data_IF_500776440580
#
_entry.id   IF_500776440580
#
_cell.length_a   1.000
_cell.length_b   1.000
_cell.length_c   1.000
_cell.angle_alpha   90.00
_cell.angle_beta   90.00
_cell.angle_gamma   90.00
#
_symmetry.space_group_name_H-M   'P 1'
#
loop_
_entity.id
_entity.type
_entity.pdbx_description
1 polymer ?
#
# COMPACT_ATOMS: atom_id res chain seq x y z
N UNK A 1 10.28 25.03 -7.76
CA UNK A 1 10.45 23.58 -8.14
C UNK A 1 8.64 22.92 -8.58
N UNK A 2 8.66 22.02 -9.50
CA UNK A 2 7.47 21.70 -10.47
C UNK A 2 7.15 20.22 -10.00
N UNK A 3 5.94 19.97 -9.63
CA UNK A 3 5.40 18.78 -9.01
C UNK A 3 4.04 19.06 -8.61
N UNK A 4 2.92 18.00 -8.29
CA UNK A 4 1.80 18.09 -7.97
C UNK A 4 1.75 18.22 -6.45
N UNK A 5 0.48 18.66 -5.88
CA UNK A 5 0.37 19.17 -4.69
C UNK A 5 -0.72 18.38 -4.08
N UNK A 6 -1.31 17.85 -3.47
CA UNK A 6 -2.53 17.18 -2.80
C UNK A 6 -3.08 17.77 -1.87
N UNK A 7 -4.47 18.27 -1.82
CA UNK A 7 -4.99 19.16 -0.85
C UNK A 7 -6.27 18.10 -0.23
N UNK A 8 -6.54 17.25 -0.96
CA UNK A 8 -7.93 16.27 -0.08
C UNK A 8 -6.60 14.85 0.18
N UNK A 9 -7.50 14.24 1.38
CA UNK A 9 -6.45 13.51 2.20
C UNK A 9 -6.98 12.15 1.53
N UNK A 10 -8.42 12.13 0.74
CA UNK A 10 -8.43 10.52 0.26
C UNK A 10 -7.82 10.52 -1.02
N UNK A 11 -6.92 11.68 -1.48
CA UNK A 11 -6.29 11.08 -2.69
C UNK A 11 -7.20 10.26 -4.25
N UNK A 12 -8.68 10.89 -3.95
CA UNK A 12 -9.83 10.42 -5.05
C UNK A 12 -9.11 10.56 -6.50
N UNK A 13 -8.03 11.18 -7.05
CA UNK A 13 -7.67 11.48 -8.38
C UNK A 13 -6.71 10.69 -8.52
N UNK A 14 -6.19 9.79 -7.82
CA UNK A 14 -5.23 8.38 -8.09
C UNK A 14 -6.05 7.64 -7.81
N UNK A 15 -5.44 6.18 -8.34
CA UNK A 15 -5.97 4.99 -8.21
C UNK A 15 -5.43 4.05 -6.89
N UNK A 16 -5.86 3.02 -6.22
CA UNK A 16 -5.46 2.56 -4.71
C UNK A 16 -4.19 2.19 -4.76
N UNK A 17 -3.33 1.78 -5.72
CA UNK A 17 -1.81 1.29 -5.58
C UNK A 17 -1.50 2.69 -5.96
N UNK A 18 -1.40 3.90 -6.60
CA UNK A 18 -0.52 5.07 -6.51
C UNK A 18 -0.64 6.00 -5.10
N UNK A 19 -2.27 5.76 -4.60
CA UNK A 19 -2.70 6.11 -2.84
C UNK A 19 -1.61 5.56 -2.25
N UNK A 20 -1.64 4.04 -2.12
CA UNK A 20 -0.91 3.56 -0.86
C UNK A 20 0.82 3.92 -1.66
N UNK A 21 1.29 4.14 -2.69
CA UNK A 21 2.50 4.62 -3.17
C UNK A 21 2.90 5.79 -2.32
N UNK A 22 2.36 6.68 -2.92
CA UNK A 22 2.12 7.95 -2.09
C UNK A 22 2.40 8.27 -0.42
N UNK A 23 1.56 7.53 0.24
CA UNK A 23 1.02 7.20 1.78
C UNK A 23 2.66 6.97 1.73
N UNK A 24 3.24 5.82 1.74
CA UNK A 24 4.16 5.40 1.78
C UNK A 24 5.45 6.24 2.08
N UNK A 25 5.27 6.84 0.75
CA UNK A 25 6.62 8.26 -0.02
C UNK A 25 6.33 8.94 1.06
N UNK A 26 5.34 9.47 1.58
CA UNK A 26 5.35 10.40 2.61
C UNK A 26 5.85 10.13 4.28
N UNK A 27 6.29 8.66 4.46
CA UNK A 27 6.28 8.17 5.76
C UNK A 27 7.44 8.02 5.94
N UNK A 28 8.26 7.61 4.96
CA UNK A 28 9.67 7.50 4.20
C UNK A 28 9.86 8.50 4.35
N UNK A 29 10.07 9.66 4.15
CA UNK A 29 10.20 10.88 3.67
C UNK A 29 10.71 11.73 5.43
N UNK A 30 9.23 11.56 6.11
CA UNK A 30 9.26 11.47 7.62
C UNK A 30 10.12 11.09 8.49
N UNK A 31 10.45 9.98 8.34
CA UNK A 31 11.09 8.79 8.89
C UNK A 31 13.09 9.28 8.30
N UNK A 32 13.11 9.56 7.04
CA UNK A 32 13.91 10.24 6.98
C UNK A 32 14.64 11.45 7.68
N UNK A 33 13.94 12.07 7.55
CA UNK A 33 13.63 13.66 8.56
C UNK A 33 14.11 13.53 9.86
N UNK A 34 13.43 12.32 10.34
CA UNK A 34 13.60 12.26 11.73
C UNK A 34 15.29 11.49 12.02
N UNK A 35 15.46 11.28 10.67
CA UNK A 35 17.25 10.33 10.96
C UNK A 35 18.42 11.60 10.48
N UNK A 36 17.59 12.49 10.44
CA UNK A 36 19.25 13.73 10.00
C UNK A 36 19.81 13.48 11.76
N UNK A 37 21.39 13.61 11.99
CA UNK A 37 21.96 14.48 12.94
C UNK A 37 22.09 15.61 12.47
N UNK A 38 21.29 16.46 13.43
CA UNK A 38 21.62 17.77 13.62
C UNK A 38 22.89 18.93 13.97
N UNK A 39 23.73 17.69 14.08
CA UNK A 39 24.98 18.37 14.28
C UNK A 39 25.54 18.53 12.68
N UNK A 40 25.27 17.54 11.96
CA UNK A 40 25.92 17.73 10.61
C UNK A 40 25.15 18.37 9.73
N UNK A 41 23.78 18.71 10.02
CA UNK A 41 23.15 20.20 9.33
C UNK A 41 23.24 20.93 9.73
N UNK A 42 24.38 21.13 11.40
CA UNK A 42 24.45 22.76 11.96
C UNK A 42 23.71 23.47 12.57
N UNK A 43 22.58 22.37 12.66
CA UNK A 43 21.33 22.96 13.32
C UNK A 43 21.33 23.03 14.78
N UNK A 44 22.48 23.10 15.51
CA UNK A 44 22.57 22.93 16.96
C UNK A 44 22.22 24.37 17.80
N UNK A 45 21.12 24.11 18.53
CA UNK A 45 20.62 25.69 19.48
C UNK A 45 19.38 25.85 18.46
N UNK A 46 18.95 25.22 17.24
CA UNK A 46 17.45 25.15 16.73
C UNK A 46 16.43 25.12 16.99
N UNK A 47 16.71 24.24 17.83
CA UNK A 47 15.41 24.05 19.24
C UNK A 47 15.94 23.69 20.00
N UNK A 48 14.81 23.40 21.36
CA UNK A 48 15.42 22.57 22.63
C UNK A 48 14.59 21.15 22.49
N UNK A 49 15.22 20.03 22.73
CA UNK A 49 14.66 18.33 22.58
C UNK A 49 14.40 18.01 23.88
N UNK A 50 15.07 18.37 24.89
CA UNK A 50 14.52 17.60 26.59
C UNK A 50 13.76 18.24 27.15
N UNK A 51 12.15 17.73 27.83
CA UNK A 51 11.45 18.32 27.95
C UNK A 51 10.22 18.71 26.73
N UNK A 52 10.10 18.16 25.69
CA UNK A 52 9.52 18.71 24.69
C UNK A 52 8.41 18.58 25.09
N UNK A 53 7.57 17.03 25.48
CA UNK A 53 6.65 16.70 25.69
C UNK A 53 5.89 17.33 26.61
N UNK A 54 6.19 17.75 28.04
CA UNK A 54 6.13 18.65 29.09
C UNK A 54 5.46 20.26 28.29
N UNK A 55 6.61 20.60 27.31
CA UNK A 55 6.28 21.96 27.20
C UNK A 55 5.28 22.39 26.11
N UNK A 56 4.73 21.11 25.33
CA UNK A 56 4.37 20.82 24.31
C UNK A 56 2.53 20.92 25.03
N UNK A 57 2.26 20.25 25.91
CA UNK A 57 1.28 19.95 26.65
C UNK A 57 0.98 21.54 27.37
N UNK A 58 2.10 21.87 28.45
CA UNK A 58 1.48 23.34 29.18
C UNK A 58 1.51 24.51 27.67
N UNK A 59 2.24 24.59 27.01
CA UNK A 59 2.07 25.52 25.98
C UNK A 59 0.30 25.33 25.51
N UNK A 60 0.31 24.42 24.92
CA UNK A 60 -1.11 24.17 23.82
C UNK A 60 -2.34 24.24 25.11
N UNK A 61 -1.98 24.21 26.45
CA UNK A 61 -2.80 24.24 28.05
C UNK A 61 -3.27 25.93 27.69
N UNK A 62 -2.02 26.48 27.68
CA UNK A 62 -2.03 27.79 27.70
C UNK A 62 -2.82 28.46 26.75
N UNK A 63 -2.56 28.18 25.34
CA UNK A 63 -3.22 28.70 24.29
C UNK A 63 -4.95 28.35 24.31
N UNK A 64 -4.92 27.51 25.17
CA UNK A 64 -6.39 26.72 25.17
C UNK A 64 -7.25 27.88 26.18
N UNK A 65 -6.55 28.13 26.91
CA UNK A 65 -7.23 28.86 28.11
C UNK A 65 -7.20 30.37 27.97
N UNK A 66 -6.14 31.10 27.08
CA UNK A 66 -6.32 31.99 26.45
C UNK A 66 -7.55 32.37 25.26
N UNK A 67 -8.01 31.24 24.95
CA UNK A 67 -8.98 31.10 23.80
C UNK A 67 -10.64 30.18 24.05
N UNK A 68 -10.26 30.03 25.18
CA UNK A 68 -11.52 29.38 26.01
C UNK A 68 -12.75 30.69 26.49
N UNK A 69 -13.53 30.37 25.74
CA UNK A 69 -15.15 31.12 26.49
C UNK A 69 -15.87 30.46 26.75
N UNK A 70 -16.26 29.25 27.47
CA UNK A 70 -16.98 27.99 27.43
C UNK A 70 -16.21 27.04 27.71
N UNK A 71 -16.70 26.16 29.16
CA UNK A 71 -16.29 24.91 29.98
C UNK A 71 -16.26 23.84 28.75
N UNK A 72 -15.50 23.25 28.48
CA UNK A 72 -15.19 22.05 27.91
C UNK A 72 -14.76 20.71 28.38
N UNK A 73 -15.28 20.30 29.58
CA UNK A 73 -14.83 19.17 30.54
C UNK A 73 -14.05 18.42 29.71
N UNK A 74 -14.02 18.04 29.04
CA UNK A 74 -13.33 17.12 27.90
C UNK A 74 -11.68 17.68 27.65
N UNK A 75 -11.74 18.73 27.19
CA UNK A 75 -10.02 19.25 26.60
C UNK A 75 -9.71 19.74 28.12
N UNK A 76 -10.12 19.88 29.44
CA UNK A 76 -9.81 20.03 30.38
C UNK A 76 -9.09 18.51 31.25
N UNK A 77 -9.88 17.31 31.09
CA UNK A 77 -10.02 16.13 31.31
C UNK A 77 -8.68 15.26 30.74
N UNK A 78 -8.34 15.63 29.17
CA UNK A 78 -7.24 15.24 28.30
C UNK A 78 -6.14 16.35 28.80
N UNK A 79 -6.33 17.41 28.90
CA UNK A 79 -4.83 18.02 29.51
C UNK A 79 -4.44 17.47 30.79
N UNK A 80 -5.24 17.19 31.74
CA UNK A 80 -4.88 16.52 33.15
C UNK A 80 -4.29 15.71 32.57
N UNK A 81 -4.85 14.62 31.98
CA UNK A 81 -4.18 13.38 31.30
C UNK A 81 -2.93 13.00 31.04
N UNK A 82 -2.57 14.15 30.10
CA UNK A 82 -1.45 14.38 29.37
C UNK A 82 -0.75 14.75 29.99
N UNK A 83 -0.87 15.99 31.67
CA UNK A 83 -0.04 16.41 32.21
C UNK A 83 0.52 15.19 33.34
N UNK A 84 -0.14 14.28 33.98
CA UNK A 84 -0.16 13.23 34.09
C UNK A 84 0.10 11.85 33.68
N UNK A 85 0.68 11.82 32.36
CA UNK A 85 1.19 10.48 31.77
C UNK A 85 2.17 11.07 30.84
N UNK A 86 2.85 12.02 31.00
CA UNK A 86 4.12 11.80 30.47
C UNK A 86 5.16 10.83 30.25
N UNK A 87 5.83 10.45 28.65
CA UNK A 87 6.60 9.63 28.26
C UNK A 87 7.67 9.77 29.49
N UNK A 88 8.09 8.46 29.48
CA UNK A 88 9.17 7.82 30.43
C UNK A 88 10.57 8.46 29.36
N UNK A 89 11.83 9.20 30.25
CA UNK A 89 12.66 9.29 28.89
C UNK A 89 12.74 10.51 27.79
N UNK A 90 11.72 11.82 27.93
CA UNK A 90 11.55 12.59 27.06
C UNK A 90 12.99 13.34 26.78
N UNK A 91 13.96 12.82 26.08
CA UNK A 91 15.30 13.62 26.12
C UNK A 91 15.54 13.32 24.51
N UNK A 92 14.77 13.05 23.87
CA UNK A 92 14.93 13.00 22.31
C UNK A 92 15.20 13.97 21.51
N UNK A 93 15.91 14.49 20.52
CA UNK A 93 16.35 15.16 19.91
C UNK A 93 16.47 15.02 18.45
N UNK A 94 15.26 15.39 17.92
CA UNK A 94 15.08 14.88 16.37
C UNK A 94 14.69 16.62 15.32
N UNK A 95 15.08 16.72 14.42
CA UNK A 95 14.57 17.84 13.98
C UNK A 95 12.89 17.22 13.51
N UNK A 96 12.37 17.82 13.83
CA UNK A 96 10.88 17.96 13.53
C UNK A 96 10.23 19.19 12.58
N UNK A 97 8.92 18.29 12.04
CA UNK A 97 8.12 19.82 10.74
C UNK A 97 7.49 20.61 11.98
N UNK A 98 6.42 19.50 12.52
CA UNK A 98 5.81 20.29 13.48
C UNK A 98 4.17 20.40 12.80
N UNK A 99 4.21 20.35 11.59
CA UNK A 99 3.37 20.63 10.71
C UNK A 99 3.21 19.23 9.28
N UNK A 100 3.33 18.35 9.26
CA UNK A 100 4.02 17.57 8.67
C UNK A 100 2.49 16.58 7.65
N UNK A 101 1.94 17.13 7.03
CA UNK A 101 0.76 16.74 6.12
C UNK A 101 1.19 16.26 4.45
N UNK A 102 0.10 15.65 4.19
CA UNK A 102 0.43 15.44 2.71
C UNK A 102 0.34 16.79 1.54
N UNK A 103 -0.61 18.04 2.24
CA UNK A 103 -0.35 18.97 1.60
C UNK A 103 0.59 20.21 1.84
N UNK A 104 1.29 19.52 2.38
CA UNK A 104 3.06 20.42 2.89
C UNK A 104 4.02 19.50 2.07
N UNK A 105 3.39 18.83 0.96
CA UNK A 105 4.36 18.03 0.35
C UNK A 105 4.13 18.23 -1.23
N UNK A 106 5.13 18.13 -1.76
CA UNK A 106 5.49 18.32 -3.28
C UNK A 106 5.76 17.34 -3.60
N UNK A 107 5.24 16.60 -4.29
CA UNK A 107 5.26 14.94 -5.30
C UNK A 107 5.77 15.01 -6.80
N UNK A 108 6.47 14.24 -7.34
CA UNK A 108 6.93 14.19 -8.66
C UNK A 108 5.63 14.16 -9.34
N UNK A 109 5.66 14.62 -10.46
CA UNK A 109 4.64 14.92 -11.77
C UNK A 109 4.02 13.87 -11.87
N UNK A 110 4.65 12.72 -11.57
CA UNK A 110 4.36 11.01 -12.50
C UNK A 110 4.69 10.41 -11.85
N UNK A 111 5.66 9.99 -10.64
CA UNK A 111 5.72 9.30 -9.88
C UNK A 111 5.39 9.51 -8.39
N UNK A 112 5.09 8.34 -7.58
CA UNK A 112 5.00 8.24 -5.71
C UNK A 112 6.11 8.59 -5.28
N UNK A 113 7.01 9.69 -5.35
CA UNK A 113 7.92 10.35 -4.93
C UNK A 113 7.93 11.66 -4.48
N UNK A 114 8.31 11.74 -2.98
CA UNK A 114 8.80 13.48 -2.28
C UNK A 114 9.47 13.58 -3.44
N UNK A 115 9.48 15.08 -3.75
CA UNK A 115 10.18 16.23 -4.32
C UNK A 115 10.94 17.30 -2.86
N UNK A 116 9.96 17.63 -2.37
CA UNK A 116 10.11 18.78 -1.45
C UNK A 116 8.90 18.76 -0.14
N UNK A 117 9.43 19.08 1.00
CA UNK A 117 8.69 19.69 2.23
C UNK A 117 8.37 20.78 2.27
N UNK A 118 7.43 21.67 2.39
CA UNK A 118 6.85 22.80 3.00
C UNK A 118 6.76 23.43 3.89
N UNK A 119 6.16 24.36 4.58
CA UNK A 119 6.08 25.22 5.28
C UNK A 119 6.66 24.99 7.24
N UNK A 120 8.20 24.87 6.86
CA UNK A 120 8.68 24.72 8.14
C UNK A 120 8.88 25.39 9.27
N UNK A 121 7.72 26.54 9.31
CA UNK A 121 7.69 27.84 10.53
C UNK A 121 7.12 27.55 11.15
N UNK A 122 6.45 25.87 11.55
CA UNK A 122 6.33 25.27 12.95
C UNK A 122 7.21 24.28 13.40
N UNK A 123 8.66 24.19 12.81
CA UNK A 123 9.88 23.03 12.59
C UNK A 123 10.39 23.49 14.21
N UNK A 124 10.76 22.57 15.02
CA UNK A 124 12.17 23.07 15.46
C UNK A 124 12.77 21.36 16.20
N UNK A 125 13.39 21.08 17.15
CA UNK A 125 14.35 20.15 17.65
C UNK A 125 13.14 19.46 18.67
N UNK A 126 12.93 18.44 18.68
CA UNK A 126 11.62 17.93 19.70
C UNK A 126 11.27 16.14 19.25
N UNK A 127 9.73 16.01 19.95
CA UNK A 127 10.24 13.78 20.00
C UNK A 127 9.73 13.51 18.31
N UNK A 128 10.39 13.09 17.78
CA UNK A 128 10.18 12.50 16.55
C UNK A 128 8.35 11.94 16.38
N UNK A 129 8.11 11.24 17.33
CA UNK A 129 6.99 10.36 17.45
C UNK A 129 4.91 11.75 17.64
N UNK A 130 6.01 12.75 17.85
CA UNK A 130 4.84 13.82 17.88
C UNK A 130 4.44 14.19 16.35
N UNK A 131 5.48 14.02 15.03
CA UNK A 131 5.06 14.40 13.92
C UNK A 131 4.51 13.51 13.40
N UNK A 132 4.46 11.70 14.09
CA UNK A 132 4.17 10.87 13.09
C UNK A 132 2.68 10.25 13.52
N UNK A 133 2.44 10.98 15.31
CA UNK A 133 1.12 10.67 15.63
C UNK A 133 0.17 12.06 14.70
N UNK A 134 0.96 13.22 14.56
CA UNK A 134 0.07 14.19 13.45
C UNK A 134 0.14 13.88 12.39
N UNK A 135 0.86 13.26 11.72
CA UNK A 135 0.86 12.87 10.26
C UNK A 135 -0.64 11.88 10.27
N UNK A 136 -0.60 11.06 11.24
CA UNK A 136 -1.62 9.86 11.02
C UNK A 136 -2.89 10.23 11.91
N UNK A 137 -3.35 11.52 11.86
CA UNK A 137 -4.46 11.68 12.90
C UNK A 137 -5.76 11.48 12.32
N UNK A 138 -5.33 11.77 11.04
CA UNK A 138 -6.54 11.30 9.73
C UNK A 138 -7.30 9.94 9.90
N UNK A 139 -6.58 9.09 10.64
CA UNK A 139 -7.06 7.41 10.89
C UNK A 139 -8.19 7.45 12.15
N UNK A 140 -8.02 8.24 12.95
CA UNK A 140 -8.72 8.45 14.24
C UNK A 140 -10.17 9.68 14.21
N UNK A 141 -9.74 10.21 12.96
CA UNK A 141 -11.01 11.32 12.76
C UNK A 141 -12.00 11.20 13.50
N UNK A 142 -12.84 12.27 14.15
CA UNK A 142 -13.97 11.75 15.15
C UNK A 142 -15.17 11.97 13.72
N UNK A 143 -15.93 10.77 14.33
CA UNK A 143 -17.02 10.76 13.17
C UNK A 143 -18.22 11.73 13.39
N UNK A 144 -18.51 12.18 14.66
CA UNK A 144 -19.34 13.28 15.01
C UNK A 144 -18.98 14.64 13.59
N UNK A 145 -17.86 14.72 13.19
CA UNK A 145 -17.53 15.89 12.90
C UNK A 145 -17.77 15.40 10.97
N UNK A 146 -18.62 16.28 10.77
CA UNK A 146 -18.59 16.11 8.91
C UNK A 146 -18.03 16.97 8.49
N UNK A 147 -17.69 16.73 7.12
CA UNK A 147 -16.89 17.58 6.21
C UNK A 147 -16.65 19.14 6.79
N UNK A 148 -15.87 20.28 7.03
CA UNK A 148 -15.84 21.46 7.19
C UNK A 148 -15.34 21.75 5.49
N UNK A 149 -16.03 22.52 4.69
CA UNK A 149 -16.14 23.10 3.55
C UNK A 149 -14.59 22.78 2.97
N UNK A 150 -14.63 22.72 1.56
CA UNK A 150 -13.58 22.31 0.64
C UNK A 150 -12.55 24.01 0.98
N UNK A 151 -11.34 23.83 1.44
CA UNK A 151 -10.40 25.07 1.63
C UNK A 151 -10.20 25.12 2.68
N UNK A 152 -10.20 23.80 4.09
CA UNK A 152 -9.67 24.31 5.04
C UNK A 152 -8.14 23.30 5.21
N UNK A 153 -8.04 23.36 5.74
CA UNK A 153 -6.29 22.24 6.19
C UNK A 153 -7.03 21.15 7.15
N UNK A 154 -8.10 21.04 7.75
CA UNK A 154 -9.46 19.71 8.30
C UNK A 154 -10.57 19.32 7.52
N UNK A 155 -10.34 19.41 6.10
CA UNK A 155 -11.71 18.72 5.42
C UNK A 155 -10.85 17.26 4.59
N UNK A 156 -11.93 16.80 6.25
CA UNK A 156 -11.53 15.26 5.81
C UNK A 156 -12.94 14.63 5.12
N UNK A 157 -12.59 14.15 3.45
CA UNK A 157 -13.79 13.44 2.82
C UNK A 157 -14.21 12.16 3.36
N UNK A 158 -13.42 11.22 3.43
CA UNK A 158 -13.85 9.55 3.86
C UNK A 158 -12.39 9.02 4.58
N UNK A 159 -12.47 7.58 5.19
CA UNK A 159 -11.42 7.21 5.82
C UNK A 159 -10.82 6.26 4.96
N UNK A 160 -9.36 6.63 5.18
CA UNK A 160 -8.39 6.07 4.21
C UNK A 160 -8.71 4.76 4.81
N UNK A 161 -8.94 3.52 3.85
CA UNK A 161 -8.67 2.13 4.07
C UNK A 161 -7.39 1.44 3.39
N UNK A 162 -6.56 2.24 2.23
CA UNK A 162 -5.10 1.68 2.33
C UNK A 162 -3.83 2.83 1.82
N UNK A 163 -3.08 2.66 2.46
CA UNK A 163 -2.62 1.84 3.39
C UNK A 163 -3.38 2.06 4.61
N UNK A 164 -3.72 1.05 5.49
CA UNK A 164 -3.64 1.02 6.60
C UNK A 164 -2.89 1.45 7.99
N UNK A 165 -2.93 2.18 9.03
CA UNK A 165 -2.41 2.72 9.77
C UNK A 165 -1.17 2.02 10.66
N UNK A 166 -1.49 0.57 11.19
CA UNK A 166 -0.37 -0.10 11.53
C UNK A 166 0.50 -0.02 10.04
N UNK A 167 0.33 -0.39 8.60
CA UNK A 167 1.50 -0.20 7.82
C UNK A 167 1.78 0.34 7.42
N UNK A 168 1.78 2.18 7.86
CA UNK A 168 2.30 3.38 7.81
C UNK A 168 3.60 3.15 9.13
N UNK A 169 2.86 2.75 10.10
CA UNK A 169 3.60 2.96 11.25
C UNK A 169 4.76 2.16 11.36
N UNK A 170 4.50 0.57 10.39
CA UNK A 170 5.51 -0.36 10.53
C UNK A 170 6.43 0.07 9.24
N UNK A 171 6.25 0.87 8.56
CA UNK A 171 6.99 1.42 7.51
C UNK A 171 8.08 2.17 7.87
N UNK A 172 7.50 3.61 9.02
CA UNK A 172 8.17 4.24 9.60
C UNK A 172 9.14 3.49 10.69
N UNK A 173 8.86 2.37 11.27
CA UNK A 173 9.60 1.92 12.29
C UNK A 173 10.71 1.24 11.69
N UNK A 174 10.39 0.19 10.56
CA UNK A 174 11.65 0.03 9.59
C UNK A 174 12.39 0.77 9.11
N UNK A 175 11.95 2.12 8.32
CA UNK A 175 13.05 2.96 7.95
C UNK A 175 14.02 3.50 8.94
N UNK A 176 13.21 3.86 10.24
CA UNK A 176 14.20 4.41 11.32
C UNK A 176 14.96 3.51 12.31
N UNK A 177 14.60 1.66 12.17
CA UNK A 177 15.69 0.73 12.66
C UNK A 177 15.01 0.75 14.03
N UNK A 178 13.89 1.05 14.21
CA UNK A 178 13.41 1.01 15.86
C UNK A 178 12.07 -0.55 15.82
N UNK A 179 11.80 -0.57 16.87
CA UNK A 179 10.89 -1.49 16.96
C UNK A 179 8.94 -1.04 16.66
N UNK A 180 8.67 -2.13 15.98
CA UNK A 180 7.11 -1.81 15.51
C UNK A 180 6.09 -1.19 17.14
N UNK A 181 6.45 -1.52 17.63
CA UNK A 181 5.74 -1.47 19.52
C UNK A 181 6.51 0.04 20.13
N UNK A 182 6.15 0.68 19.53
CA UNK A 182 5.64 1.73 20.03
C UNK A 182 5.27 2.70 21.60
N UNK A 183 5.97 1.92 22.69
CA UNK A 183 5.33 2.61 24.09
C UNK A 183 5.43 3.99 24.11
N UNK A 184 4.37 4.37 24.85
CA UNK A 184 3.42 5.66 24.41
C UNK A 184 3.39 6.41 22.97
N UNK A 185 2.64 5.75 21.98
CA UNK A 185 2.30 6.21 21.15
C UNK A 185 0.81 7.17 21.07
N UNK A 186 0.55 6.15 22.08
CA UNK A 186 -1.17 6.81 22.31
C UNK A 186 -0.90 7.95 23.05
N UNK A 187 -0.05 8.41 24.12
CA UNK A 187 0.41 10.09 24.47
C UNK A 187 0.43 10.86 23.48
N UNK A 188 0.86 11.10 22.22
CA UNK A 188 1.31 11.60 20.88
C UNK A 188 0.07 11.32 20.47
N UNK A 189 -0.43 10.45 20.12
CA UNK A 189 -2.05 11.02 19.26
C UNK A 189 -2.88 11.78 20.36
N UNK A 190 -2.62 11.62 21.84
CA UNK A 190 -3.43 12.13 22.28
C UNK A 190 -3.00 13.52 22.74
N UNK A 191 -1.86 13.93 22.58
CA UNK A 191 -1.19 14.83 22.36
C UNK A 191 -1.90 15.91 21.20
N UNK A 192 -1.97 15.34 19.95
CA UNK A 192 -1.92 15.90 18.95
C UNK A 192 -3.20 16.13 18.54
N UNK A 193 -4.53 15.42 19.24
CA UNK A 193 -6.06 15.86 19.31
C UNK A 193 -6.00 16.84 20.16
N UNK A 194 -5.16 17.04 21.35
CA UNK A 194 -5.24 18.59 22.04
C UNK A 194 -5.05 19.43 21.52
N UNK A 195 -3.60 19.59 20.32
CA UNK A 195 -2.98 20.40 19.90
C UNK A 195 -4.20 20.87 19.24
N UNK A 196 -4.78 19.85 18.30
CA UNK A 196 -5.36 20.35 17.22
C UNK A 196 -7.25 21.19 18.14
N UNK A 197 -7.34 20.60 19.04
CA UNK A 197 -8.59 21.03 19.62
C UNK A 197 -8.40 22.10 20.59
N UNK A 198 -6.83 22.79 20.95
CA UNK A 198 -6.64 24.15 20.70
C UNK A 198 -6.20 25.05 19.92
N UNK A 199 -5.69 24.74 18.69
CA UNK A 199 -6.01 25.65 17.36
C UNK A 199 -6.91 25.96 17.10
N UNK A 200 -8.04 25.04 16.61
CA UNK A 200 -9.66 24.95 16.80
C UNK A 200 -10.50 26.17 17.40
N UNK A 201 -10.01 26.26 18.93
CA UNK A 201 -10.60 26.85 19.79
C UNK A 201 -9.83 28.43 19.67
N UNK A 202 -8.66 28.73 19.10
CA UNK A 202 -8.43 30.05 18.84
C UNK A 202 -8.30 30.41 17.43
N UNK A 203 -8.92 29.68 16.41
CA UNK A 203 -9.02 30.00 15.10
C UNK A 203 -10.47 30.66 15.63
N UNK A 204 -11.17 29.78 16.15
CA UNK A 204 -12.45 30.45 16.77
C UNK A 204 -12.95 31.71 17.57
N UNK A 205 -11.98 32.01 18.47
CA UNK A 205 -12.04 33.00 19.03
C UNK A 205 -11.82 34.17 18.45
N UNK A 206 -10.60 33.95 17.68
CA UNK A 206 -10.23 34.96 16.73
C UNK A 206 -11.63 35.62 15.83
N UNK A 207 -12.50 33.95 15.19
CA UNK A 207 -14.09 34.97 15.00
C UNK A 207 -14.80 35.54 15.28
N UNK A 208 -14.80 35.57 17.27
CA UNK A 208 -15.49 36.35 17.63
C UNK A 208 -15.09 37.75 18.14
N UNK A 209 -14.06 37.96 17.88
CA UNK A 209 -13.48 39.51 17.77
C UNK A 209 -13.11 39.91 16.65
N UNK A 210 -13.49 39.45 15.26
CA UNK A 210 -13.76 39.68 14.04
C UNK A 210 -12.27 39.26 13.64
N UNK A 211 -11.25 38.96 13.47
CA UNK A 211 -10.28 39.20 13.36
C UNK A 211 -9.83 37.33 12.45
N UNK A 212 -10.84 36.95 12.21
CA UNK A 212 -11.01 35.74 11.16
C UNK A 212 -10.42 35.96 9.49
N UNK A 213 -9.48 34.83 9.11
CA UNK A 213 -9.12 34.91 7.71
C UNK A 213 -9.96 34.03 6.76
N UNK A 214 -10.66 33.19 7.55
CA UNK A 214 -11.58 31.94 6.74
C UNK A 214 -12.99 32.38 7.02
N UNK A 215 -14.10 32.59 6.24
CA UNK A 215 -15.55 32.52 6.46
C UNK A 215 -15.98 31.04 6.92
N UNK A 216 -15.60 30.12 7.70
CA UNK A 216 -15.50 28.91 8.10
C UNK A 216 -15.09 28.86 9.54
N UNK A 217 -14.68 29.62 9.68
CA UNK A 217 -13.79 30.28 11.11
C UNK A 217 -14.68 29.81 12.02
N UNK A 218 -16.20 30.69 12.15
CA UNK A 218 -17.21 29.89 13.31
C UNK A 218 -17.70 28.61 13.68
N UNK A 219 -17.09 27.64 12.06
CA UNK A 219 -17.84 26.12 12.74
C UNK A 219 -16.72 25.49 13.80
N UNK A 220 -15.23 25.81 13.53
CA UNK A 220 -13.90 25.38 14.43
C UNK A 220 -14.90 25.23 16.08
N UNK A 221 -15.75 26.10 16.65
CA UNK A 221 -15.99 25.31 17.85
C UNK A 221 -16.94 24.08 18.06
N UNK A 222 -17.41 23.51 16.64
CA UNK A 222 -18.04 22.53 16.78
C UNK A 222 -16.96 21.20 16.80
N UNK A 223 -15.63 21.98 16.55
CA UNK A 223 -15.03 20.50 16.46
C UNK A 223 -14.09 20.07 17.62
N UNK A 224 -14.02 21.39 18.30
CA UNK A 224 -13.27 21.23 19.51
C UNK A 224 -13.74 20.16 20.55
N UNK A 225 -14.96 20.15 21.08
CA UNK A 225 -15.45 18.80 21.81
C UNK A 225 -14.80 17.62 21.38
N UNK A 226 -15.50 17.31 19.94
CA UNK A 226 -15.09 16.04 19.30
C UNK A 226 -13.67 15.32 19.66
N UNK A 227 -12.74 16.36 19.03
CA UNK A 227 -11.20 16.28 19.44
C UNK A 227 -10.72 15.79 20.12
N UNK A 228 -11.48 16.51 21.54
CA UNK A 228 -11.00 16.08 23.37
C UNK A 228 -11.15 15.14 23.16
N UNK A 229 -12.61 14.77 23.38
CA UNK A 229 -13.27 13.42 23.37
C UNK A 229 -12.31 12.34 22.99
N UNK A 230 -12.22 12.40 21.40
CA UNK A 230 -11.43 11.45 20.88
C UNK A 230 -9.76 10.94 21.58
N UNK A 231 -8.99 12.35 21.61
CA UNK A 231 -7.96 12.19 22.35
C UNK A 231 -7.92 11.78 23.59
N UNK A 232 -9.28 11.87 24.27
CA UNK A 232 -9.29 11.00 25.76
C UNK A 232 -9.73 9.52 25.55
N UNK A 233 -9.91 9.08 24.44
CA UNK A 233 -10.90 7.71 24.22
C UNK A 233 -9.07 7.12 23.21
N UNK A 234 -8.66 7.66 22.75
CA UNK A 234 -7.04 7.09 22.77
C UNK A 234 -6.11 7.11 23.56
N UNK A 235 -6.19 8.01 24.51
CA UNK A 235 -5.65 7.80 25.79
C UNK A 235 -5.53 6.76 26.95
N UNK A 236 -7.00 5.80 26.73
CA UNK A 236 -7.17 5.05 27.22
C UNK A 236 -7.17 3.13 26.46
N UNK A 237 -6.08 3.54 25.13
CA UNK A 237 -6.42 2.18 24.69
C UNK A 237 -5.35 1.68 25.14
N UNK A 238 -5.32 0.09 25.33
CA UNK A 238 -4.19 -0.73 26.04
C UNK A 238 -3.43 -1.21 24.54
N UNK A 239 -3.77 -1.53 23.26
CA UNK A 239 -3.00 -1.68 22.30
C UNK A 239 -3.18 -0.52 21.03
N UNK A 240 -2.29 -0.87 20.37
CA UNK A 240 -2.07 0.04 18.33
C UNK A 240 -2.84 -1.00 17.89
N UNK A 241 -3.34 -2.13 18.03
CA UNK A 241 -3.80 -2.90 17.15
C UNK A 241 -5.59 -2.75 16.83
N UNK A 242 -5.54 -1.90 15.78
CA UNK A 242 -7.09 -1.82 15.42
C UNK A 242 -7.40 -3.06 15.36
N UNK A 243 -8.27 -3.87 15.36
CA UNK A 243 -9.14 -5.52 15.90
C UNK A 243 -8.92 -6.49 14.39
N UNK A 244 -7.51 -5.96 13.72
CA UNK A 244 -6.81 -7.25 12.78
C UNK A 244 -5.80 -7.84 13.29
N UNK A 245 -5.56 -8.84 13.65
CA UNK A 245 -4.32 -9.06 13.82
C UNK A 245 -3.53 -9.66 12.67
N UNK A 246 -2.76 -8.62 12.39
CA UNK A 246 -1.50 -8.50 11.43
C UNK A 246 -0.33 -9.65 12.24
N UNK A 247 -0.06 -10.40 11.35
CA UNK A 247 1.01 -11.52 11.36
C UNK A 247 1.53 -10.58 11.08
N UNK A 248 2.99 -10.55 11.84
CA UNK A 248 4.17 -9.57 12.33
C UNK A 248 5.01 -9.49 10.85
N UNK A 249 5.59 -8.32 10.07
CA UNK A 249 6.07 -7.85 9.32
C UNK A 249 6.14 -7.88 8.13
N UNK A 250 4.65 -8.30 7.22
CA UNK A 250 4.20 -8.37 5.73
C UNK A 250 3.38 -7.22 5.33
N UNK A 251 4.84 -6.22 4.27
CA UNK A 251 3.82 -5.50 3.88
C UNK A 251 3.30 -5.84 2.98
N UNK A 252 1.61 -5.05 2.67
CA UNK A 252 0.90 -5.71 1.53
C UNK A 252 0.39 -7.53 1.95
N UNK A 253 -0.29 -7.53 3.16
CA UNK A 253 -0.63 -8.87 3.13
C UNK A 253 -1.24 -9.22 2.15
N UNK A 254 -1.75 -10.66 1.40
CA UNK A 254 -2.65 -11.01 0.52
C UNK A 254 -3.65 -10.83 1.08
N UNK A 255 -4.92 -10.84 -0.14
CA UNK A 255 -6.32 -10.91 0.35
C UNK A 255 -6.67 -11.90 0.89
N UNK A 256 -7.77 -11.99 1.71
CA UNK A 256 -8.36 -13.23 2.35
C UNK A 256 -8.59 -14.42 1.01
N UNK A 257 -9.29 -13.93 0.11
CA UNK A 257 -9.30 -14.87 -1.04
C UNK A 257 -8.16 -15.48 -1.46
N UNK A 258 -6.79 -14.59 -1.52
CA UNK A 258 -5.10 -15.29 -1.79
C UNK A 258 -4.81 -16.16 -1.06
N UNK A 259 -5.11 -15.54 0.57
CA UNK A 259 -4.62 -16.84 1.06
C UNK A 259 -5.51 -18.39 1.47
N UNK A 260 -6.66 -17.73 1.46
CA UNK A 260 -7.76 -19.42 1.19
C UNK A 260 -7.17 -20.41 0.32
N UNK A 261 -6.90 -19.80 -1.01
CA UNK A 261 -6.56 -20.35 -2.60
C UNK A 261 -4.90 -20.62 -2.11
N UNK A 262 -4.02 -19.39 -1.75
CA UNK A 262 -2.74 -20.41 -1.45
C UNK A 262 -2.63 -21.37 -0.41
N UNK A 263 -3.39 -21.46 0.95
CA UNK A 263 -3.45 -22.82 1.14
C UNK A 263 -4.47 -23.82 0.28
N UNK A 264 -4.69 -23.40 -0.25
CA UNK A 264 -5.60 -25.22 -0.91
C UNK A 264 -4.38 -24.96 -2.07
N UNK A 265 -3.52 -24.56 -2.75
CA UNK A 265 -2.40 -24.92 -3.38
C UNK A 265 -1.64 -25.30 -2.59
N UNK A 266 -1.13 -25.14 -1.40
CA UNK A 266 -0.16 -25.62 -1.11
C UNK A 266 -0.32 -27.39 -0.43
N UNK A 267 -1.89 -27.65 -0.16
CA UNK A 267 -2.36 -28.65 -0.15
C UNK A 267 -2.59 -29.42 -0.78
N UNK A 268 -2.68 -29.02 -1.94
CA UNK A 268 -3.16 -29.81 -3.65
C UNK A 268 -1.44 -30.30 -3.77
N UNK A 269 -0.36 -28.92 -3.56
CA UNK A 269 1.11 -29.96 -4.09
C UNK A 269 1.21 -30.63 -3.12
N UNK A 270 1.12 -30.99 -1.99
CA UNK A 270 1.54 -31.82 -1.30
C UNK A 270 0.62 -33.10 -0.86
N UNK A 271 -0.35 -33.06 -1.37
CA UNK A 271 -1.31 -34.51 -1.75
C UNK A 271 -1.41 -34.82 -2.79
N UNK A 272 -0.67 -33.83 -3.83
CA UNK A 272 -1.39 -34.54 -5.28
C UNK A 272 -0.29 -34.37 -5.92
N UNK A 273 0.47 -33.45 -6.05
CA UNK A 273 1.77 -33.12 -6.96
C UNK A 273 3.01 -33.29 -6.41
N UNK A 274 3.66 -33.61 -5.44
CA UNK A 274 4.72 -33.98 -4.83
C UNK A 274 4.75 -35.67 -4.92
N UNK A 275 3.54 -36.17 -4.47
CA UNK A 275 3.66 -37.39 -5.12
C UNK A 275 3.61 -38.21 -6.72
N UNK A 276 3.35 -37.76 -7.30
CA UNK A 276 3.18 -38.02 -8.37
C UNK A 276 4.39 -37.61 -9.26
N UNK A 277 5.12 -36.68 -8.51
CA UNK A 277 6.47 -35.98 -9.44
C UNK A 277 7.30 -37.18 -9.83
N UNK A 278 8.11 -38.41 -8.98
CA UNK A 278 8.46 -39.34 -9.44
C UNK A 278 8.06 -40.10 -10.60
N UNK A 279 6.66 -40.60 -10.50
CA UNK A 279 6.16 -41.14 -11.89
C UNK A 279 6.22 -40.23 -13.06
N UNK A 280 6.17 -39.10 -12.99
CA UNK A 280 5.97 -38.47 -13.94
C UNK A 280 7.83 -38.03 -14.65
N UNK A 281 8.36 -38.35 -13.69
CA UNK A 281 9.98 -38.26 -13.94
C UNK A 281 10.49 -38.98 -14.70
N UNK A 282 9.81 -40.16 -14.09
CA UNK A 282 9.95 -41.69 -15.27
C UNK A 282 9.60 -41.27 -16.22
N UNK A 283 8.55 -41.31 -16.53
CA UNK A 283 7.69 -41.24 -17.72
C UNK A 283 8.48 -40.52 -18.69
N UNK A 284 9.06 -39.24 -18.79
CA UNK A 284 9.69 -38.17 -19.38
C UNK A 284 11.36 -39.42 -19.89
N UNK A 285 11.87 -39.54 -18.68
CA UNK A 285 12.97 -40.12 -18.61
C UNK A 285 12.83 -41.61 -19.58
N UNK A 286 11.68 -42.09 -19.56
CA UNK A 286 11.84 -43.18 -20.51
C UNK A 286 11.30 -42.99 -22.06
N UNK A 287 10.72 -42.11 -22.27
CA UNK A 287 10.82 -41.58 -23.62
C UNK A 287 11.88 -40.83 -24.20
N UNK A 288 12.22 -40.10 -23.49
CA UNK A 288 13.70 -39.35 -24.02
C UNK A 288 14.09 -39.72 -25.69
N UNK A 289 13.95 -40.60 -25.65
CA UNK A 289 14.62 -41.28 -27.11
C UNK A 289 13.56 -41.59 -28.44
N UNK A 290 12.30 -41.31 -27.63
CA UNK A 290 11.52 -41.55 -28.62
C UNK A 290 10.53 -40.48 -29.14
N UNK A 291 9.42 -40.90 -30.40
CA UNK A 291 8.82 -39.41 -30.60
C UNK A 291 7.51 -39.05 -29.40
N UNK A 292 7.38 -40.31 -28.42
CA UNK A 292 6.34 -39.83 -27.65
C UNK A 292 7.10 -39.22 -26.47
N UNK A 293 8.20 -38.43 -26.56
CA UNK A 293 9.03 -37.55 -25.49
C UNK A 293 7.97 -35.95 -25.16
N UNK A 294 7.35 -35.85 -26.07
CA UNK A 294 6.20 -34.56 -26.45
C UNK A 294 5.18 -34.82 -26.11
N UNK A 295 4.75 -36.07 -25.50
CA UNK A 295 3.41 -36.50 -24.68
C UNK A 295 3.42 -36.10 -23.40
N UNK A 296 2.28 -35.90 -23.02
CA UNK A 296 1.81 -35.45 -21.33
C UNK A 296 1.43 -36.76 -20.69
N UNK A 297 2.09 -37.16 -19.81
CA UNK A 297 1.83 -38.57 -18.77
C UNK A 297 0.16 -38.83 -18.47
N UNK A 298 -0.47 -39.33 -18.55
CA UNK A 298 -1.83 -39.73 -18.18
C UNK A 298 -2.22 -39.47 -17.21
N UNK A 299 -0.86 -39.27 -15.79
CA UNK A 299 -1.16 -38.60 -14.57
C UNK A 299 -1.42 -37.48 -14.61
N UNK A 300 -0.69 -36.74 -15.61
CA UNK A 300 -0.69 -35.00 -15.28
C UNK A 300 -2.42 -34.53 -15.49
N UNK A 301 -2.97 -35.38 -16.50
CA UNK A 301 -4.67 -35.14 -16.86
C UNK A 301 -5.69 -35.52 -15.70
N UNK A 302 -5.05 -36.41 -15.04
CA UNK A 302 -6.06 -36.45 -13.76
C UNK A 302 -6.06 -35.41 -12.73
N UNK A 303 -4.41 -34.96 -12.48
CA UNK A 303 -4.63 -33.97 -11.63
C UNK A 303 -5.03 -32.87 -12.26
N UNK A 304 -5.12 -32.38 -12.95
CA UNK A 304 -5.86 -31.10 -13.80
C UNK A 304 -7.21 -31.37 -13.42
N UNK A 305 -7.82 -32.70 -13.54
CA UNK A 305 -9.23 -32.78 -13.61
C UNK A 305 -9.83 -32.65 -11.93
N UNK A 306 -8.85 -33.35 -10.88
CA UNK A 306 -8.90 -32.95 -9.66
C UNK A 306 -8.57 -31.29 -9.31
N UNK A 307 -7.55 -30.53 -9.98
CA UNK A 307 -7.64 -29.15 -9.93
C UNK A 307 -8.71 -28.43 -10.34
N UNK A 308 -9.40 -28.64 -11.53
CA UNK A 308 -10.13 -27.77 -12.06
C UNK A 308 -11.78 -28.15 -10.94
N UNK A 309 -11.90 -29.41 -10.57
CA UNK A 309 -13.30 -29.58 -9.31
C UNK A 309 -12.52 -29.23 -7.99
N UNK A 310 -11.56 -28.69 -7.63
CA UNK A 310 -11.20 -28.00 -6.34
C UNK A 310 -10.88 -26.51 -6.82
N UNK A 311 -11.08 -25.70 -7.74
CA UNK A 311 -11.53 -24.84 -8.34
C UNK A 311 -9.90 -23.44 -8.67
N UNK A 312 -8.79 -25.09 -8.33
CA UNK A 312 -7.61 -24.04 -8.99
C UNK A 312 -7.06 -24.14 -10.30
N UNK A 313 -7.98 -23.10 -11.01
CA UNK A 313 -7.97 -23.64 -12.25
C UNK A 313 -7.54 -21.89 -12.90
N UNK A 314 -6.73 -21.50 -14.19
CA UNK A 314 -6.47 -19.99 -14.52
C UNK A 314 -6.26 -19.19 -13.87
N UNK A 315 -5.38 -19.48 -12.58
CA UNK A 315 -4.94 -18.89 -11.13
C UNK A 315 -4.40 -17.66 -11.58
N UNK A 316 -3.52 -17.40 -12.90
CA UNK A 316 -2.95 -16.34 -12.90
C UNK A 316 -3.59 -14.72 -13.85
N UNK A 317 -4.69 -15.50 -13.92
CA UNK A 317 -5.63 -14.74 -15.17
C UNK A 317 -6.98 -13.62 -13.91
N UNK A 318 -6.57 -12.31 -13.70
CA UNK A 318 -7.13 -11.86 -12.52
C UNK A 318 -8.70 -11.62 -13.21
N UNK A 319 -9.06 -11.54 -14.31
CA UNK A 319 -10.29 -11.68 -14.86
C UNK A 319 -11.64 -12.85 -14.05
N UNK A 320 -10.21 -13.89 -14.47
CA UNK A 320 -11.15 -15.36 -13.95
C UNK A 320 -11.14 -15.40 -12.47
N UNK A 321 -9.37 -15.81 -12.15
CA UNK A 321 -9.56 -15.64 -11.19
C UNK A 321 -9.94 -14.87 -9.66
N UNK A 322 -10.19 -14.17 -9.97
CA UNK A 322 -10.14 -12.58 -9.21
C UNK A 322 -8.82 -12.58 -7.66
N UNK A 323 -8.26 -12.84 -8.38
CA UNK A 323 -7.00 -12.62 -7.82
C UNK A 323 -6.12 -11.37 -8.01
N UNK A 324 -5.02 -10.71 -7.42
CA UNK A 324 -4.54 -9.75 -7.50
C UNK A 324 -3.16 -10.03 -8.08
N UNK A 325 -2.55 -9.61 -8.39
CA UNK A 325 -0.52 -9.83 -8.81
C UNK A 325 -0.22 -10.38 -7.40
N UNK A 326 -0.40 -9.35 -6.42
CA UNK A 326 0.62 -9.77 -5.20
C UNK A 326 -0.63 -10.91 -4.63
N UNK A 327 -1.73 -11.48 -4.98
CA UNK A 327 -1.75 -12.84 -4.66
C UNK A 327 -1.39 -13.87 -5.34
N UNK A 328 -1.43 -13.88 -6.56
CA UNK A 328 -0.90 -14.86 -7.41
C UNK A 328 0.86 -14.78 -7.46
N UNK A 329 1.63 -13.76 -6.93
CA UNK A 329 3.12 -14.01 -6.55
C UNK A 329 2.92 -15.05 -6.19
N UNK A 330 2.51 -15.37 -4.78
CA UNK A 330 2.56 -16.15 -3.82
C UNK A 330 2.43 -17.76 -3.96
N UNK A 331 1.45 -17.70 -4.90
CA UNK A 331 1.02 -19.31 -5.11
C UNK A 331 2.00 -19.30 -6.58
N UNK A 332 2.15 -18.25 -7.37
CA UNK A 332 3.01 -18.97 -8.54
C UNK A 332 4.47 -19.44 -7.71
N UNK A 333 5.09 -18.42 -6.56
CA UNK A 333 6.36 -19.38 -5.99
C UNK A 333 5.66 -20.59 -5.42
N UNK A 334 4.65 -21.17 -4.93
CA UNK A 334 4.76 -22.54 -4.44
C UNK A 334 5.16 -23.23 -6.01
N UNK A 335 3.91 -22.84 -6.45
CA UNK A 335 4.41 -23.83 -8.15
C UNK A 335 5.33 -24.05 -8.67
N UNK A 336 6.35 -23.51 -8.71
CA UNK A 336 8.01 -22.91 -9.09
C UNK A 336 8.52 -23.96 -8.34
N UNK A 337 8.33 -24.80 -7.32
CA UNK A 337 9.36 -25.32 -6.81
C UNK A 337 9.03 -27.26 -7.30
N UNK A 338 7.89 -27.49 -8.11
CA UNK A 338 8.30 -28.48 -9.53
C UNK A 338 7.53 -28.64 -10.78
N UNK A 339 8.39 -28.83 -11.48
CA UNK A 339 8.28 -28.28 -13.00
C UNK A 339 7.04 -28.42 -13.56
N UNK A 340 6.26 -29.66 -13.83
CA UNK A 340 4.96 -29.56 -13.73
C UNK A 340 3.77 -29.00 -13.19
N UNK A 341 4.21 -28.55 -12.15
CA UNK A 341 2.77 -28.20 -11.51
C UNK A 341 1.93 -26.77 -12.20
N UNK A 342 2.81 -25.60 -12.45
CA UNK A 342 1.96 -24.73 -13.41
C UNK A 342 1.08 -25.24 -14.59
N UNK A 343 1.44 -26.30 -15.29
CA UNK A 343 0.56 -27.46 -15.61
C UNK A 343 -0.54 -27.66 -15.31
N UNK A 344 -0.32 -28.67 -14.33
CA UNK A 344 -1.49 -28.70 -13.16
C UNK A 344 -3.04 -27.76 -13.29
N UNK A 345 -2.56 -26.88 -13.06
CA UNK A 345 -3.35 -25.41 -12.87
C UNK A 345 -4.12 -24.60 -14.01
N UNK A 346 -3.07 -25.07 -14.81
CA UNK A 346 -2.98 -23.84 -16.29
C UNK A 346 -2.30 -22.72 -15.95
N UNK A 347 -1.42 -22.68 -15.38
CA UNK A 347 -0.72 -21.39 -15.37
C UNK A 347 0.62 -21.66 -15.92
N UNK A 348 0.96 -22.46 -17.16
CA UNK A 348 2.28 -22.81 -17.76
C UNK A 348 2.75 -21.71 -18.89
N UNK A 349 3.95 -21.69 -18.84
CA UNK A 349 4.44 -20.66 -20.03
C UNK A 349 4.49 -21.40 -21.02
N UNK A 350 4.41 -21.11 -22.64
CA UNK A 350 4.18 -20.13 -22.94
C UNK A 350 2.42 -20.01 -23.02
N UNK A 351 1.49 -20.56 -22.81
CA UNK A 351 0.21 -20.52 -22.93
C UNK A 351 -0.53 -19.23 -22.05
N UNK A 352 0.26 -19.50 -20.25
CA UNK A 352 -0.38 -17.98 -19.86
C UNK A 352 -0.54 -16.86 -20.57
N UNK A 353 1.07 -16.17 -20.95
CA UNK A 353 0.83 -15.12 -21.85
C UNK A 353 0.27 -15.42 -23.00
N UNK A 354 -0.43 -15.71 -24.14
CA UNK A 354 -1.31 -15.83 -24.78
C UNK A 354 -2.51 -16.12 -24.76
N UNK A 355 -2.76 -16.68 -23.62
CA UNK A 355 -4.01 -16.33 -22.83
C UNK A 355 -4.10 -14.77 -22.73
N UNK A 356 -3.30 -14.08 -21.93
CA UNK A 356 -3.30 -12.90 -21.73
C UNK A 356 -3.51 -12.08 -23.20
N UNK A 357 -2.75 -12.34 -24.29
CA UNK A 357 -2.87 -11.88 -25.81
C UNK A 357 -4.32 -11.84 -25.97
N UNK A 358 -4.50 -12.59 -26.24
CA UNK A 358 -6.08 -12.78 -26.81
C UNK A 358 -7.37 -11.98 -25.41
N UNK A 359 -7.27 -12.22 -24.67
CA UNK A 359 -8.23 -11.64 -23.71
C UNK A 359 -8.08 -10.28 -23.70
N UNK A 360 -7.05 -9.30 -24.00
CA UNK A 360 -6.95 -8.53 -23.93
C UNK A 360 -7.40 -7.76 -25.07
N UNK A 361 -7.16 -8.21 -25.78
CA UNK A 361 -6.64 -7.75 -27.66
C UNK A 361 -7.66 -8.65 -28.56
N UNK A 362 -7.78 -10.22 -28.56
CA UNK A 362 -8.76 -11.01 -29.31
C UNK A 362 -9.90 -10.08 -29.19
N UNK A 363 -10.78 -10.39 -30.95
CA UNK A 363 -12.20 -10.12 -30.91
C UNK A 363 -13.09 -11.43 -30.42
N UNK A 364 -14.31 -11.21 -30.54
CA UNK A 364 -14.78 -12.39 -30.28
C UNK A 364 -15.08 -13.52 -30.70
N UNK A 365 -14.78 -13.36 -32.00
CA UNK A 365 -14.60 -14.97 -32.76
C UNK A 365 -13.49 -15.14 -32.68
N UNK A 366 -12.27 -14.62 -31.98
CA UNK A 366 -10.86 -15.32 -32.04
C UNK A 366 -11.04 -15.67 -30.49
N UNK A 367 -11.54 -14.57 -29.38
CA UNK A 367 -11.82 -15.77 -27.94
C UNK A 367 -12.49 -16.59 -27.72
N UNK A 368 -13.50 -16.72 -28.60
CA UNK A 368 -14.26 -18.10 -28.74
C UNK A 368 -13.37 -19.52 -29.71
N UNK A 369 -12.77 -18.79 -30.48
CA UNK A 369 -12.21 -20.52 -31.21
C UNK A 369 -10.87 -20.48 -30.59
N UNK A 370 -10.37 -19.55 -29.82
CA UNK A 370 -9.33 -19.78 -29.00
C UNK A 370 -8.60 -19.45 -27.83
N UNK A 371 -9.26 -18.75 -27.44
CA UNK A 371 -9.05 -18.60 -26.13
C UNK A 371 -10.07 -19.42 -24.92
N UNK A 372 -11.30 -19.87 -25.03
CA UNK A 372 -11.76 -20.77 -24.42
C UNK A 372 -11.44 -22.12 -24.81
N UNK A 373 -10.80 -22.98 -25.77
CA UNK A 373 -10.21 -24.36 -25.47
C UNK A 373 -8.53 -24.00 -24.90
N UNK A 374 -8.61 -22.75 -25.05
CA UNK A 374 -7.11 -22.08 -24.06
C UNK A 374 -7.26 -22.78 -22.65
N UNK A 375 -8.48 -21.49 -22.35
CA UNK A 375 -8.54 -21.60 -20.55
C UNK A 375 -9.21 -23.06 -20.28
N UNK A 376 -9.91 -23.39 -21.07
CA UNK A 376 -10.48 -25.04 -20.98
C UNK A 376 -9.16 -25.75 -20.89
N UNK A 377 -7.95 -25.57 -20.91
CA UNK A 377 -6.48 -26.41 -21.00
C UNK A 377 -6.57 -27.58 -22.42
N UNK A 378 -8.04 -27.73 -23.48
CA UNK A 378 -7.81 -28.52 -24.33
C UNK A 378 -6.93 -28.45 -25.41
N UNK A 379 -6.25 -27.15 -25.71
CA UNK A 379 -4.95 -26.95 -26.58
C UNK A 379 -3.93 -26.27 -26.09
N UNK A 380 -2.58 -26.94 -26.78
CA UNK A 380 -1.65 -25.93 -26.28
C UNK A 380 -1.28 -24.64 -27.34
N UNK A 381 -0.84 -23.66 -27.10
CA UNK A 381 -0.15 -23.06 -27.99
C UNK A 381 1.43 -22.63 -27.56
N UNK A 382 1.78 -21.93 -28.93
CA UNK A 382 3.63 -21.54 -28.93
C UNK A 382 3.16 -20.18 -29.31
N UNK A 383 4.36 -19.05 -28.79
CA UNK A 383 4.94 -18.10 -29.04
C UNK A 383 5.93 -17.63 -29.99
N UNK A 384 5.97 -17.51 -31.04
CA UNK A 384 6.78 -17.39 -32.46
C UNK A 384 7.25 -16.10 -32.72
N UNK A 385 8.46 -15.32 -32.00
CA UNK A 385 8.72 -14.35 -32.09
C UNK A 385 10.18 -14.31 -32.66
N UNK A 386 11.32 -14.72 -31.83
CA UNK A 386 12.63 -15.13 -32.33
C UNK A 386 13.09 -15.60 -33.31
N UNK A 387 13.41 -15.03 -34.29
CA UNK A 387 14.34 -15.48 -35.55
C UNK A 387 15.65 -16.07 -35.81
N UNK A 388 16.31 -17.10 -36.30
CA UNK A 388 17.96 -17.48 -36.21
C UNK A 388 18.87 -16.74 -36.87
N UNK A 389 18.02 -16.08 -37.78
CA UNK A 389 18.96 -15.49 -39.08
C UNK A 389 19.53 -13.50 -38.42
N UNK A 390 18.71 -13.20 -37.41
CA UNK A 390 18.46 -12.00 -36.81
C UNK A 390 18.95 -11.99 -35.21
N UNK A 391 19.45 -11.03 -34.73
CA UNK A 391 19.58 -10.48 -33.27
C UNK A 391 18.28 -10.12 -32.82
N UNK A 392 17.36 -11.31 -32.46
CA UNK A 392 16.12 -11.10 -31.86
C UNK A 392 15.75 -10.28 -30.61
N UNK A 393 16.84 -9.77 -29.60
CA UNK A 393 17.41 -9.59 -28.69
C UNK A 393 16.43 -7.90 -28.72
N UNK A 394 16.49 -7.55 -29.91
CA UNK A 394 15.96 -6.21 -31.01
C UNK A 394 15.33 -6.53 -31.62
N UNK A 395 13.73 -6.37 -31.12
CA UNK A 395 12.64 -6.50 -31.86
C UNK A 395 12.08 -5.74 -33.17
N UNK A 396 12.99 -4.93 -33.36
CA UNK A 396 13.11 -3.87 -34.63
C UNK A 396 13.99 -4.54 -35.65
N UNK A 397 14.61 -6.12 -35.26
CA UNK A 397 15.56 -6.63 -36.11
C UNK A 397 14.74 -7.42 -36.84
N UNK A 398 13.69 -7.58 -36.77
CA UNK A 398 12.62 -9.28 -37.43
C UNK A 398 12.80 -8.64 -38.61
N UNK A 399 12.87 -9.66 -39.18
CA UNK A 399 12.47 -10.05 -40.64
C UNK A 399 11.33 -10.66 -41.69
N UNK A 400 10.86 -11.63 -40.18
CA UNK A 400 9.76 -12.32 -40.54
C UNK A 400 8.46 -11.44 -41.66
N UNK A 401 8.25 -11.53 -42.62
CA UNK A 401 7.28 -10.88 -43.79
C UNK A 401 5.96 -11.38 -43.17
N UNK A 402 4.76 -10.24 -43.74
CA UNK A 402 3.23 -10.03 -43.24
C UNK A 402 3.07 -9.47 -44.21
N UNK A 403 2.67 -9.81 -45.72
CA UNK A 403 2.37 -8.99 -46.56
C UNK A 403 0.51 -8.84 -46.81
N UNK A 404 -0.34 -8.17 -46.63
CA UNK A 404 -1.69 -8.40 -47.09
C UNK A 404 -2.02 -8.66 -48.39
N UNK A 405 -2.76 -9.38 -48.43
CA UNK A 405 -3.24 -10.31 -49.67
C UNK A 405 -4.98 -10.24 -50.09
N UNK A 406 -5.27 -8.99 -50.30
CA UNK A 406 -7.03 -9.01 -50.84
C UNK A 406 -7.46 -8.85 -48.94
N UNK A 407 -8.26 -10.22 -48.70
CA UNK A 407 -8.92 -10.61 -47.49
C UNK A 407 -7.65 -11.43 -46.74
N UNK A 408 -6.48 -11.75 -47.36
CA UNK A 408 -5.86 -12.49 -46.37
C UNK A 408 -4.45 -12.10 -46.26
N UNK A 409 -3.32 -12.90 -45.28
CA UNK A 409 -2.13 -12.49 -45.05
C UNK A 409 -1.47 -13.80 -45.46
N UNK A 410 0.23 -13.24 -46.13
CA UNK A 410 0.66 -14.35 -46.34
C UNK A 410 2.15 -13.89 -45.66
N UNK A 411 2.53 -14.76 -44.53
CA UNK A 411 3.47 -14.45 -44.01
C UNK A 411 4.90 -15.64 -44.61
N UNK A 412 6.11 -14.80 -44.85
CA UNK A 412 7.38 -15.76 -45.19
C UNK A 412 8.28 -15.34 -43.51
N UNK A 413 8.79 -16.35 -43.32
CA UNK A 413 10.13 -16.16 -42.19
C UNK A 413 10.47 -17.56 -42.14
N UNK A 414 11.67 -17.68 -40.87
CA UNK A 414 12.20 -18.42 -39.89
C UNK A 414 11.69 -18.27 -38.18
N UNK A 415 11.18 -19.32 -38.13
CA UNK A 415 11.39 -18.75 -36.35
C UNK A 415 11.66 -19.85 -35.55
N UNK A 416 12.57 -19.79 -34.34
CA UNK A 416 13.02 -20.72 -33.76
C UNK A 416 12.77 -20.59 -31.95
N UNK A 417 13.20 -21.35 -30.77
CA UNK A 417 12.83 -21.25 -29.70
C UNK A 417 11.35 -20.93 -29.43
N UNK A 418 10.80 -21.42 -30.12
CA UNK A 418 8.92 -21.51 -30.33
C UNK A 418 8.92 -22.29 -29.29
N UNK A 419 8.58 -22.69 -27.80
CA UNK A 419 8.31 -23.34 -26.79
C UNK A 419 7.11 -23.99 -26.68
N UNK A 420 6.66 -25.37 -26.74
CA UNK A 420 5.46 -25.57 -26.87
C UNK A 420 5.93 -27.24 -26.77
#
# INVERSE_FOLDING_TARGET
LQGRIFRDLSLCEVGPAERSALYIAMIETLAQLHSFDLRSLGLQGYGKGPGYCRRQVSTWKRQYDASAHTDIPAVNKLAEWLANNLPPGDTEESLIHGDFRIDNIIFHPTEARVLAVLDWELSTVGHPLADLAYTTLFYFWPASVKDLSQGTPLAFKNTIETPSFEELVSVYCRCRGISTTLSNFNFFLALSYFKMAAIAQGIYARYLIGNASAENSHEFVKIVKPLAETGLELSKRSCFSSTHPSVAGELFPPSRKGQEILLKVKQFMKQHVYPAEKEIIHYYAGNRSTEAKWQKPPVLERLKEIAKAEGLWNLFLPDVSGLSQLDYALIAEETGKCFFAPEVFNCQAPDTGNMEVLHMYGTAEQKKEWLEPLLEGKISSCFCMTEPDVASSDATNMQCSIERDGNSYVINGKKWWSSG
#
